data_IF_885437514050
#
_entry.id   IF_885437514050
#
_cell.length_a   1.000
_cell.length_b   1.000
_cell.length_c   1.000
_cell.angle_alpha   90.00
_cell.angle_beta   90.00
_cell.angle_gamma   90.00
#
_symmetry.space_group_name_H-M   'P 1'
#
loop_
_entity.id
_entity.type
_entity.pdbx_description
1 polymer ?
#
# COMPACT_ATOMS: atom_id res chain seq x y z
N UNK A 1 4.14 -46.04 -31.05
CA UNK A 1 4.42 -44.95 -30.21
C UNK A 1 3.33 -44.24 -30.56
N UNK A 2 2.03 -44.15 -29.92
CA UNK A 2 0.68 -43.25 -29.82
C UNK A 2 1.14 -41.65 -29.81
N UNK A 3 1.45 -40.98 -30.87
CA UNK A 3 1.44 -39.20 -29.99
C UNK A 3 0.08 -38.83 -29.65
N UNK A 4 -0.07 -38.93 -28.22
CA UNK A 4 -0.83 -38.45 -27.83
C UNK A 4 -1.14 -36.84 -28.23
N UNK A 5 -1.83 -36.35 -29.42
CA UNK A 5 -2.16 -34.85 -29.59
C UNK A 5 -2.39 -34.59 -28.28
N UNK A 6 -1.98 -33.29 -27.70
CA UNK A 6 -1.85 -32.08 -26.87
C UNK A 6 -3.17 -31.59 -27.23
N UNK A 7 -4.18 -31.96 -26.69
CA UNK A 7 -5.69 -30.90 -26.35
C UNK A 7 -5.00 -29.61 -26.29
N UNK A 8 -5.63 -28.75 -27.32
CA UNK A 8 -5.52 -27.16 -27.49
C UNK A 8 -6.45 -26.91 -26.24
N UNK A 9 -5.51 -26.61 -25.21
CA UNK A 9 -6.80 -25.75 -23.97
C UNK A 9 -6.67 -24.28 -24.60
N UNK A 10 -7.87 -24.13 -24.66
CA UNK A 10 -8.17 -22.45 -24.92
C UNK A 10 -7.78 -21.46 -24.40
N UNK A 11 -7.54 -20.15 -24.71
CA UNK A 11 -6.93 -19.54 -23.69
C UNK A 11 -7.70 -18.76 -22.85
N UNK A 12 -7.71 -18.96 -21.65
CA UNK A 12 -8.00 -18.62 -20.63
C UNK A 12 -7.85 -18.05 -20.01
N UNK A 13 -8.75 -16.79 -18.80
CA UNK A 13 -8.10 -15.66 -18.12
C UNK A 13 -8.06 -16.88 -16.83
N UNK A 14 -7.11 -16.64 -16.11
CA UNK A 14 -7.13 -17.01 -14.56
C UNK A 14 -6.64 -16.22 -13.54
N UNK A 15 -7.63 -15.68 -12.35
CA UNK A 15 -7.66 -14.87 -11.42
C UNK A 15 -7.44 -15.58 -10.10
N UNK A 16 -6.35 -14.90 -9.16
CA UNK A 16 -6.45 -15.73 -8.10
C UNK A 16 -5.89 -14.30 -6.93
N UNK A 17 -6.33 -14.07 -5.92
CA UNK A 17 -6.16 -13.28 -5.22
C UNK A 17 -5.48 -13.71 -3.58
N UNK A 18 -5.21 -12.77 -3.02
CA UNK A 18 -4.08 -13.26 -2.00
C UNK A 18 -3.52 -12.15 -1.21
N UNK A 19 -2.86 -11.90 -0.05
CA UNK A 19 -2.14 -11.52 0.67
C UNK A 19 -0.42 -11.12 0.24
N UNK A 20 0.11 -10.08 0.59
CA UNK A 20 1.85 -9.72 0.25
C UNK A 20 2.24 -9.34 1.29
N UNK A 21 3.32 -9.63 1.63
CA UNK A 21 4.29 -8.66 2.64
C UNK A 21 4.93 -8.20 1.81
N UNK A 22 5.54 -6.89 1.67
CA UNK A 22 6.42 -6.75 1.57
C UNK A 22 7.98 -5.80 2.40
N UNK A 23 9.04 -6.71 2.61
CA UNK A 23 9.83 -6.41 3.61
C UNK A 23 11.09 -5.77 3.67
N UNK A 24 11.56 -5.16 2.26
CA UNK A 24 12.23 -4.23 1.88
C UNK A 24 11.85 -2.76 1.55
N UNK A 25 12.54 -1.49 1.41
CA UNK A 25 12.26 -0.01 1.19
C UNK A 25 12.88 0.23 -0.30
N UNK A 26 12.91 -1.10 -1.26
CA UNK A 26 13.46 -0.02 -2.39
C UNK A 26 12.66 -0.67 -3.74
N UNK A 27 11.72 -1.30 -3.29
CA UNK A 27 10.65 -2.06 -4.21
C UNK A 27 9.17 -1.57 -4.58
N UNK A 28 8.99 -1.09 -5.76
CA UNK A 28 7.39 -1.08 -5.72
C UNK A 28 6.37 -2.23 -5.87
N UNK A 29 5.02 -1.64 -5.52
CA UNK A 29 4.14 -2.79 -6.19
C UNK A 29 4.20 -3.03 -7.44
N UNK A 30 4.07 -1.93 -8.32
CA UNK A 30 3.98 -2.52 -10.05
C UNK A 30 4.82 -1.98 -10.40
N UNK A 31 5.08 -2.66 -11.86
CA UNK A 31 6.22 -2.27 -12.86
C UNK A 31 5.94 -0.61 -12.24
N UNK A 32 7.72 -0.33 -12.64
CA UNK A 32 7.78 1.19 -12.23
C UNK A 32 8.52 1.57 -13.45
N UNK A 33 7.55 1.88 -15.00
CA UNK A 33 7.43 2.12 -15.67
C UNK A 33 8.63 3.22 -15.88
N UNK A 34 9.38 3.70 -16.88
CA UNK A 34 10.05 5.00 -17.23
C UNK A 34 9.03 5.67 -17.55
N UNK A 35 9.08 6.94 -16.67
CA UNK A 35 7.83 7.99 -17.58
C UNK A 35 8.69 8.69 -18.82
N UNK A 36 9.64 8.98 -18.92
CA UNK A 36 9.79 9.07 -20.57
C UNK A 36 9.35 8.62 -21.71
N UNK A 37 9.55 7.10 -21.58
CA UNK A 37 9.68 5.89 -22.65
C UNK A 37 8.00 5.18 -22.45
N UNK A 38 7.64 4.95 -21.23
CA UNK A 38 6.39 4.35 -20.58
C UNK A 38 6.51 2.96 -21.58
N UNK A 39 7.83 2.06 -20.63
CA UNK A 39 8.26 0.61 -20.89
C UNK A 39 8.88 0.26 -22.06
N UNK A 40 9.19 1.32 -23.48
CA UNK A 40 9.89 1.17 -24.49
C UNK A 40 11.06 0.97 -24.44
N UNK A 41 11.97 1.31 -23.20
CA UNK A 41 13.65 1.69 -23.39
C UNK A 41 13.77 3.22 -24.03
N UNK A 42 14.99 4.06 -23.39
CA UNK A 42 15.36 5.14 -23.65
C UNK A 42 16.79 5.03 -22.84
N UNK A 43 17.06 6.29 -23.62
CA UNK A 43 18.77 6.73 -22.38
C UNK A 43 18.72 6.82 -21.51
N UNK A 44 17.48 7.42 -20.63
CA UNK A 44 17.38 7.88 -19.20
C UNK A 44 16.92 6.59 -18.19
N UNK A 45 16.25 5.72 -19.24
CA UNK A 45 16.30 4.11 -18.21
C UNK A 45 17.14 3.07 -18.49
N UNK A 46 18.34 3.77 -19.44
CA UNK A 46 19.25 2.46 -20.25
C UNK A 46 19.15 1.71 -20.97
N UNK A 47 17.96 1.46 -21.74
CA UNK A 47 16.97 0.96 -22.64
C UNK A 47 16.05 -0.18 -22.08
N UNK A 48 16.28 -0.09 -20.58
CA UNK A 48 15.18 -1.24 -19.75
C UNK A 48 14.00 -0.96 -19.81
N UNK A 49 13.47 0.03 -20.06
CA UNK A 49 11.80 0.81 -20.28
C UNK A 49 11.22 0.91 -18.82
N UNK A 50 12.31 0.68 -17.44
CA UNK A 50 11.74 0.46 -16.11
C UNK A 50 12.38 1.58 -15.47
N UNK A 51 12.34 2.03 -13.97
CA UNK A 51 13.31 2.32 -13.43
C UNK A 51 13.80 1.34 -11.77
N UNK A 52 13.18 0.31 -12.06
CA UNK A 52 13.54 -0.66 -10.65
C UNK A 52 13.93 -1.89 -11.69
N UNK A 53 14.93 -2.84 -11.09
CA UNK A 53 15.01 -4.02 -11.37
C UNK A 53 13.60 -5.06 -11.00
N UNK A 54 12.94 -4.72 -9.82
CA UNK A 54 11.84 -5.57 -9.27
C UNK A 54 10.88 -4.90 -9.36
N UNK A 55 9.50 -5.31 -9.10
CA UNK A 55 8.04 -5.61 -8.33
C UNK A 55 7.31 -5.92 -7.70
N UNK A 56 6.84 -6.00 -6.82
CA UNK A 56 6.20 -7.20 -6.14
C UNK A 56 5.68 -7.86 -7.35
N UNK A 57 4.99 -7.26 -8.15
CA UNK A 57 3.81 -7.92 -9.36
C UNK A 57 5.35 -9.08 -10.16
N UNK A 58 6.11 -7.91 -10.26
CA UNK A 58 7.42 -8.81 -11.31
C UNK A 58 7.73 -9.80 -10.38
N UNK A 59 7.93 -10.23 -9.05
CA UNK A 59 8.23 -11.35 -8.49
C UNK A 59 7.48 -12.59 -8.52
N UNK A 60 6.05 -11.87 -8.13
CA UNK A 60 5.15 -13.27 -8.50
C UNK A 60 5.00 -13.51 -9.60
N UNK A 61 5.12 -12.76 -10.72
CA UNK A 61 4.92 -12.98 -12.03
C UNK A 61 6.31 -14.03 -12.46
N UNK A 62 6.96 -14.06 -12.27
CA UNK A 62 8.00 -14.83 -12.30
C UNK A 62 7.63 -16.38 -12.06
N UNK A 63 7.04 -16.61 -10.84
CA UNK A 63 7.09 -17.75 -10.89
C UNK A 63 5.76 -18.42 -11.13
N UNK A 64 4.81 -17.23 -11.01
CA UNK A 64 3.15 -17.66 -11.47
C UNK A 64 3.13 -17.71 -13.50
N UNK A 65 3.93 -16.96 -14.08
CA UNK A 65 3.47 -16.83 -15.23
C UNK A 65 3.81 -17.82 -15.99
N UNK A 66 5.27 -18.62 -15.88
CA UNK A 66 5.38 -20.07 -16.27
C UNK A 66 4.97 -21.58 -15.99
N UNK A 67 4.51 -20.86 -14.44
CA UNK A 67 3.17 -22.20 -14.15
C UNK A 67 2.15 -22.07 -15.14
N UNK A 68 1.43 -20.71 -15.14
CA UNK A 68 0.40 -20.86 -16.24
C UNK A 68 0.71 -21.14 -17.33
N UNK A 69 1.63 -20.67 -18.12
CA UNK A 69 1.98 -21.02 -19.26
C UNK A 69 1.45 -19.86 -20.24
N UNK A 70 1.66 -18.23 -19.40
CA UNK A 70 1.36 -17.39 -19.61
C UNK A 70 2.51 -16.10 -20.02
N UNK A 71 1.96 -15.30 -20.60
CA UNK A 71 2.73 -13.80 -20.87
C UNK A 71 2.27 -12.77 -20.54
N UNK A 72 1.21 -12.38 -20.29
CA UNK A 72 0.63 -11.08 -20.00
C UNK A 72 -0.34 -11.13 -18.58
N UNK A 73 -0.35 -10.24 -17.82
CA UNK A 73 -0.39 -10.24 -16.54
C UNK A 73 -1.26 -9.00 -15.92
N UNK A 74 -1.61 -8.89 -15.22
CA UNK A 74 -2.38 -7.17 -14.53
C UNK A 74 -1.90 -7.74 -12.84
N UNK A 75 -2.02 -6.82 -12.39
CA UNK A 75 -1.74 -6.90 -10.70
C UNK A 75 -2.90 -5.35 -10.34
N UNK A 76 -3.83 -6.04 -9.13
CA UNK A 76 -4.60 -5.06 -8.31
C UNK A 76 -4.85 -5.46 -7.34
N UNK A 77 -4.11 -4.37 -6.29
CA UNK A 77 -3.90 -4.32 -5.33
C UNK A 77 -5.09 -3.39 -4.65
N UNK A 78 -5.43 -3.94 -3.46
CA UNK A 78 -6.16 -2.92 -2.21
C UNK A 78 -5.48 -1.54 -1.59
N UNK A 79 -5.18 -0.49 -2.61
CA UNK A 79 -4.45 0.71 -2.57
C UNK A 79 -2.87 0.51 -2.58
N UNK A 80 -1.81 1.22 -2.08
CA UNK A 80 -0.47 1.34 -2.88
C UNK A 80 0.38 1.92 -1.94
N UNK A 81 1.14 1.34 -1.24
CA UNK A 81 2.30 1.83 -0.56
C UNK A 81 3.34 2.83 -1.44
N UNK A 82 4.06 3.44 -1.09
CA UNK A 82 5.22 4.50 -1.76
C UNK A 82 6.57 3.12 -1.75
N UNK A 83 7.69 3.34 -2.71
CA UNK A 83 8.71 2.45 -3.08
C UNK A 83 9.45 2.41 -1.54
N UNK A 84 9.67 3.39 -0.81
CA UNK A 84 10.48 3.15 0.58
C UNK A 84 9.43 2.67 1.69
N UNK A 85 8.33 1.90 1.70
CA UNK A 85 7.43 1.58 2.84
C UNK A 85 7.24 0.56 2.93
N UNK A 86 7.61 -0.35 3.61
CA UNK A 86 7.08 -1.60 4.07
C UNK A 86 5.50 -2.30 4.87
N UNK A 87 5.53 -3.21 3.39
CA UNK A 87 3.96 -3.77 3.97
C UNK A 87 4.35 -4.80 4.83
N UNK A 88 3.72 -4.50 6.29
CA UNK A 88 4.00 -5.74 7.47
C UNK A 88 2.63 -6.36 7.82
N UNK A 89 2.18 -6.80 8.81
CA UNK A 89 1.24 -7.47 9.68
C UNK A 89 0.60 -8.59 8.41
N UNK A 90 -0.32 -8.37 8.46
CA UNK A 90 -1.46 -9.56 7.48
C UNK A 90 -0.85 -9.07 5.91
N UNK A 91 -0.50 -8.52 5.70
CA UNK A 91 0.00 -8.13 4.22
C UNK A 91 -1.09 -7.10 3.50
N UNK A 92 -0.73 -6.96 2.52
CA UNK A 92 -1.62 -6.13 1.48
C UNK A 92 -2.78 -7.33 1.02
N UNK A 93 -4.05 -6.97 0.66
CA UNK A 93 -4.73 -7.94 -0.51
C UNK A 93 -4.52 -7.49 -2.12
N UNK A 94 -4.48 -8.60 -2.58
CA UNK A 94 -4.52 -8.42 -4.04
C UNK A 94 -5.02 -9.32 -4.99
N UNK A 95 -5.24 -8.78 -6.40
CA UNK A 95 -5.83 -10.10 -7.05
C UNK A 95 -4.47 -9.94 -8.37
N UNK A 96 -4.46 -10.99 -8.45
CA UNK A 96 -3.29 -11.40 -10.02
C UNK A 96 -4.42 -11.84 -10.76
N UNK A 97 -3.83 -11.15 -12.09
CA UNK A 97 -4.98 -11.79 -13.38
C UNK A 97 -3.97 -12.07 -14.69
N UNK A 98 -3.65 -13.26 -14.25
CA UNK A 98 -2.94 -14.25 -15.55
C UNK A 98 -4.08 -13.99 -17.33
N UNK A 99 -3.27 -13.62 -18.11
CA UNK A 99 -4.43 -13.61 -19.34
C UNK A 99 -3.76 -14.58 -20.62
N UNK A 100 -4.63 -15.38 -21.23
CA UNK A 100 -3.80 -16.51 -22.15
C UNK A 100 -3.46 -17.56 -21.78
N UNK A 101 -3.74 -17.96 -20.19
CA UNK A 101 -3.45 -18.97 -19.87
C UNK A 101 -3.42 -20.44 -20.48
N UNK A 102 -2.62 -21.40 -20.83
CA UNK A 102 -2.30 -22.49 -21.49
C UNK A 102 -2.26 -23.68 -20.27
N UNK A 103 -2.23 -23.41 -19.37
CA UNK A 103 -2.19 -24.10 -17.92
C UNK A 103 -3.15 -23.23 -17.33
N UNK A 104 -4.36 -23.46 -17.18
CA UNK A 104 -5.52 -22.37 -15.75
C UNK A 104 -5.24 -23.18 -14.49
N UNK A 105 -5.05 -24.63 -14.26
CA UNK A 105 -5.42 -25.53 -13.44
C UNK A 105 -3.73 -25.43 -12.77
N UNK A 106 -3.94 -24.75 -11.68
CA UNK A 106 -2.14 -25.25 -10.63
C UNK A 106 -2.91 -24.98 -9.43
N UNK A 107 -1.79 -25.88 -8.75
CA UNK A 107 -1.82 -25.70 -7.04
C UNK A 107 -1.54 -24.12 -6.59
N UNK A 108 -1.80 -23.84 -5.87
CA UNK A 108 -2.13 -22.39 -5.40
C UNK A 108 -1.07 -22.77 -4.22
N UNK A 109 -1.01 -23.33 -3.68
CA UNK A 109 -0.09 -23.67 -2.44
C UNK A 109 0.82 -24.11 -2.36
N UNK A 110 1.23 -24.90 -3.55
CA UNK A 110 2.80 -25.30 -4.20
C UNK A 110 3.09 -23.76 -4.48
N UNK A 111 2.62 -23.08 -5.60
CA UNK A 111 3.16 -21.79 -5.74
C UNK A 111 2.82 -20.96 -4.56
N UNK A 112 2.26 -20.55 -3.84
CA UNK A 112 2.58 -19.53 -3.01
C UNK A 112 4.10 -20.30 -2.26
N UNK A 113 4.34 -21.05 -2.01
CA UNK A 113 5.46 -21.66 -1.34
C UNK A 113 6.41 -21.41 -2.13
N UNK A 114 6.62 -22.08 -3.60
CA UNK A 114 7.71 -21.43 -4.70
C UNK A 114 7.75 -20.20 -4.65
N UNK A 115 7.19 -19.17 -4.26
CA UNK A 115 7.06 -17.57 -4.75
C UNK A 115 8.18 -17.48 -3.34
N UNK A 116 7.21 -17.63 -2.40
CA UNK A 116 7.74 -17.19 -1.24
C UNK A 116 9.43 -17.87 -1.27
N UNK A 117 9.92 -18.87 -1.11
CA UNK A 117 10.89 -19.43 -1.36
C UNK A 117 12.20 -18.75 -2.59
N UNK A 118 11.94 -18.58 -3.03
CA UNK A 118 12.67 -17.65 -4.22
C UNK A 118 12.73 -15.88 -4.25
N UNK A 119 12.07 -15.70 -3.12
CA UNK A 119 11.67 -14.34 -2.69
C UNK A 119 11.76 -13.61 -1.28
N UNK A 120 12.51 -14.68 -0.67
CA UNK A 120 13.34 -14.57 0.79
C UNK A 120 13.73 -13.29 1.02
N UNK A 121 13.33 -12.65 2.17
CA UNK A 121 14.20 -11.56 3.03
C UNK A 121 13.15 -10.17 2.12
N UNK A 122 12.18 -10.45 0.69
CA UNK A 122 12.19 -9.24 -0.07
C UNK A 122 10.34 -9.48 -0.07
N UNK A 123 9.61 -10.54 -0.13
CA UNK A 123 8.30 -10.24 -0.08
C UNK A 123 7.72 -11.85 0.59
N UNK A 124 6.68 -11.44 1.07
CA UNK A 124 5.94 -12.96 1.30
C UNK A 124 4.53 -12.85 0.87
N UNK A 125 4.17 -13.98 0.28
CA UNK A 125 2.73 -13.93 -0.16
C UNK A 125 1.97 -14.97 0.85
N UNK A 126 0.62 -14.76 0.74
CA UNK A 126 0.14 -15.38 1.82
C UNK A 126 -1.33 -15.25 0.87
N UNK A 127 -2.13 -16.80 1.46
CA UNK A 127 -3.64 -17.17 1.59
C UNK A 127 -4.23 -16.51 0.00
N UNK A 128 -3.40 -17.59 -1.22
CA UNK A 128 -3.85 -17.72 -2.29
C UNK A 128 -5.15 -18.68 -2.50
N UNK A 129 -5.82 -18.00 -3.06
CA UNK A 129 -7.48 -18.01 -3.69
C UNK A 129 -7.69 -18.09 -4.86
N UNK A 130 -8.28 -19.12 -5.97
CA UNK A 130 -8.85 -18.60 -7.33
C UNK A 130 -10.01 -17.68 -6.54
N UNK A 131 -10.47 -16.28 -7.97
CA UNK A 131 -11.51 -15.69 -7.34
C UNK A 131 -11.64 -15.56 -9.24
N UNK A 132 -12.86 -14.57 -9.17
CA UNK A 132 -13.13 -13.87 -10.90
C UNK A 132 -13.18 -12.44 -10.77
N UNK A 133 -13.15 -11.74 -11.69
CA UNK A 133 -13.28 -10.21 -11.93
C UNK A 133 -14.05 -9.05 -10.87
N UNK A 134 -15.55 -10.19 -10.36
CA UNK A 134 -16.07 -8.78 -9.04
C UNK A 134 -15.16 -8.81 -8.23
N UNK A 135 -14.28 -9.57 -7.65
CA UNK A 135 -13.09 -9.38 -6.38
C UNK A 135 -12.50 -8.23 -6.60
N UNK A 136 -12.31 -7.86 -7.90
CA UNK A 136 -10.91 -6.70 -8.75
C UNK A 136 -12.33 -5.75 -7.98
N UNK A 137 -12.59 -5.77 -8.32
CA UNK A 137 -13.91 -4.35 -8.13
C UNK A 137 -13.76 -4.07 -6.69
N UNK A 138 -14.61 -5.21 -5.87
CA UNK A 138 -14.70 -5.20 -4.21
C UNK A 138 -13.65 -4.78 -3.34
N UNK A 139 -12.32 -5.11 -4.34
CA UNK A 139 -10.60 -4.80 -3.98
C UNK A 139 -10.13 -3.66 -4.32
N UNK A 140 -10.98 -2.58 -4.68
CA UNK A 140 -10.89 -1.46 -4.89
C UNK A 140 -11.66 -0.96 -4.76
N UNK A 141 -12.92 -0.71 -4.24
CA UNK A 141 -13.93 -0.22 -3.76
C UNK A 141 -13.84 -0.26 -2.41
N UNK A 142 -13.19 -1.20 -1.44
CA UNK A 142 -13.46 -1.23 -0.06
C UNK A 142 -12.22 -0.11 0.25
N UNK A 143 -12.83 0.30 1.47
CA UNK A 143 -12.35 1.56 2.26
C UNK A 143 -12.11 0.82 3.40
N UNK A 144 -11.39 0.45 3.57
CA UNK A 144 -10.44 0.34 4.86
C UNK A 144 -9.75 1.36 5.69
N UNK A 145 -9.78 1.42 7.12
CA UNK A 145 -8.80 2.15 7.59
C UNK A 145 -7.15 1.56 7.68
N UNK A 146 -6.17 1.78 8.23
CA UNK A 146 -4.97 1.47 8.25
C UNK A 146 -4.08 1.46 9.05
N UNK A 147 -3.20 0.78 9.94
CA UNK A 147 -2.09 0.78 11.02
C UNK A 147 -0.99 1.18 10.43
N UNK A 148 -0.20 2.26 10.67
CA UNK A 148 1.07 2.42 10.08
C UNK A 148 2.16 2.75 11.71
N UNK A 149 3.35 2.34 11.35
CA UNK A 149 4.32 2.85 12.24
C UNK A 149 5.60 3.96 11.29
N UNK A 150 5.27 4.79 12.19
CA UNK A 150 6.05 5.46 11.15
C UNK A 150 7.47 6.16 12.62
N UNK A 151 9.03 5.74 11.73
CA UNK A 151 9.59 6.91 13.05
C UNK A 151 9.90 7.83 12.36
N UNK A 152 9.73 8.86 12.69
CA UNK A 152 9.74 10.56 13.33
C UNK A 152 10.76 11.08 13.64
N UNK A 153 11.69 12.05 12.69
CA UNK A 153 12.54 12.80 13.35
C UNK A 153 12.14 14.48 13.42
N UNK A 154 12.84 14.99 14.41
CA UNK A 154 11.98 15.79 14.98
C UNK A 154 13.05 16.50 15.06
N UNK A 155 13.26 17.80 14.58
CA UNK A 155 14.00 19.16 14.47
C UNK A 155 14.37 20.31 15.63
N UNK A 156 15.16 20.84 15.57
CA UNK A 156 15.49 21.77 16.68
C UNK A 156 15.77 21.52 18.29
N UNK A 157 16.14 22.57 18.98
CA UNK A 157 16.60 22.31 20.93
C UNK A 157 15.09 21.83 21.05
N UNK A 158 14.90 20.33 21.62
CA UNK A 158 14.08 19.59 21.92
C UNK A 158 13.59 19.27 23.51
N UNK A 159 12.63 20.30 24.01
CA UNK A 159 12.32 19.42 25.35
C UNK A 159 11.53 17.52 25.15
N UNK A 160 12.62 16.73 25.53
CA UNK A 160 11.97 15.04 25.47
C UNK A 160 10.76 15.12 26.21
N UNK A 161 10.70 15.64 27.19
CA UNK A 161 9.53 15.46 28.38
C UNK A 161 8.43 15.99 28.13
N UNK A 162 8.35 17.45 27.13
CA UNK A 162 7.39 18.69 26.52
C UNK A 162 6.79 17.58 25.36
N UNK A 163 7.85 17.15 24.66
CA UNK A 163 7.19 16.14 23.39
C UNK A 163 6.54 15.30 23.75
N UNK A 164 7.19 14.07 24.68
CA UNK A 164 6.54 12.65 25.31
C UNK A 164 4.88 13.12 25.74
N UNK A 165 4.80 14.18 26.75
CA UNK A 165 3.37 14.84 27.29
C UNK A 165 2.32 15.26 26.25
N UNK A 166 2.82 16.19 24.99
CA UNK A 166 2.33 16.31 24.29
C UNK A 166 1.40 15.16 23.34
N UNK A 167 2.55 13.87 22.69
CA UNK A 167 2.13 12.77 22.42
C UNK A 167 1.43 11.91 23.77
N UNK A 168 1.51 11.99 24.33
CA UNK A 168 0.55 11.44 25.38
C UNK A 168 -1.01 12.04 25.23
N UNK A 169 -0.83 12.78 25.66
CA UNK A 169 -2.35 13.83 25.10
C UNK A 169 -3.33 13.32 23.77
N UNK A 170 -2.18 13.26 23.00
CA UNK A 170 -2.78 12.79 21.71
C UNK A 170 -3.40 11.52 21.18
N UNK A 171 -2.50 10.54 22.01
CA UNK A 171 -3.26 8.77 22.39
C UNK A 171 -4.80 9.46 23.28
N UNK A 172 -4.73 9.99 24.33
CA UNK A 172 -5.70 10.09 25.37
C UNK A 172 -6.95 10.88 24.23
N UNK A 173 -6.70 12.00 23.22
CA UNK A 173 -7.65 12.74 22.32
C UNK A 173 -8.46 10.99 21.34
N UNK A 174 -7.58 10.45 21.05
CA UNK A 174 -8.47 9.74 19.88
C UNK A 174 -8.69 9.69 18.69
N UNK A 175 -9.43 9.73 17.84
CA UNK A 175 -9.65 10.11 16.49
C UNK A 175 -9.26 12.01 16.58
N UNK A 176 -8.76 12.30 15.42
CA UNK A 176 -8.46 13.42 15.20
C UNK A 176 -9.01 13.86 13.63
N UNK A 177 -9.72 14.74 13.40
CA UNK A 177 -10.16 15.05 11.72
C UNK A 177 -8.70 16.00 11.84
N UNK A 178 -8.66 15.87 10.06
CA UNK A 178 -7.23 16.53 9.17
C UNK A 178 -7.72 16.83 7.99
N UNK A 179 -7.68 17.90 7.60
CA UNK A 179 -7.84 17.82 6.16
C UNK A 179 -6.89 18.39 5.44
N UNK A 180 -6.56 17.37 3.99
CA UNK A 180 -5.52 17.53 3.43
C UNK A 180 -5.44 17.66 2.02
N UNK A 181 -4.83 18.51 1.84
CA UNK A 181 -4.68 18.45 0.56
C UNK A 181 -3.63 17.88 -0.54
N UNK A 182 -4.10 17.30 -1.67
CA UNK A 182 -3.55 16.55 -2.40
C UNK A 182 -1.74 16.35 -2.71
N UNK A 183 -0.78 15.85 -1.86
CA UNK A 183 0.72 16.21 -1.46
C UNK A 183 1.16 16.37 -3.19
N UNK A 184 2.14 17.49 -3.31
CA UNK A 184 2.81 17.87 -4.19
C UNK A 184 3.29 16.55 -5.17
N UNK A 185 4.28 15.93 -4.13
CA UNK A 185 4.85 14.90 -5.26
C UNK A 185 3.80 13.69 -5.65
N UNK A 186 2.24 13.75 -5.53
CA UNK A 186 1.38 13.43 -6.40
C UNK A 186 0.57 14.20 -7.56
N UNK A 187 0.58 15.31 -7.20
CA UNK A 187 -0.08 16.34 -7.85
C UNK A 187 0.04 15.93 -9.52
N UNK A 188 1.14 15.88 -10.12
CA UNK A 188 1.25 15.56 -11.39
C UNK A 188 0.29 13.70 -11.90
N UNK A 189 0.27 13.76 -10.86
CA UNK A 189 -1.11 12.09 -11.24
C UNK A 189 -2.35 12.42 -10.67
N UNK A 190 -2.88 13.44 -10.07
CA UNK A 190 -3.86 13.47 -9.10
C UNK A 190 -4.57 14.95 -8.85
N UNK A 191 -5.82 14.79 -9.07
CA UNK A 191 -6.75 16.15 -8.80
C UNK A 191 -6.22 16.85 -7.56
N UNK A 192 -5.95 17.91 -7.46
CA UNK A 192 -5.14 19.45 -6.61
C UNK A 192 -6.57 19.00 -5.83
N UNK A 193 -6.52 18.42 -5.08
CA UNK A 193 -7.86 18.37 -4.04
C UNK A 193 -7.86 18.61 -2.77
N UNK A 194 -8.42 18.79 -1.75
CA UNK A 194 -8.41 19.19 -0.31
C UNK A 194 -9.94 17.74 -0.27
N UNK A 195 -9.17 17.03 1.26
CA UNK A 195 -10.29 16.26 1.30
C UNK A 195 -10.32 15.82 3.24
N UNK A 196 -11.30 15.96 3.99
CA UNK A 196 -11.22 15.77 5.36
C UNK A 196 -10.96 14.43 5.75
N UNK A 197 -9.93 13.75 6.77
CA UNK A 197 -9.85 12.65 7.10
C UNK A 197 -9.43 12.71 7.96
N UNK A 198 -9.21 11.45 8.77
CA UNK A 198 -9.03 11.18 10.71
C UNK A 198 -7.96 10.29 10.43
N UNK A 199 -6.82 10.69 11.57
CA UNK A 199 -6.18 10.23 12.37
C UNK A 199 -6.26 9.73 13.69
N UNK A 200 -5.39 8.45 14.24
CA UNK A 200 -5.83 8.60 15.87
C UNK A 200 -4.30 7.98 16.01
N UNK A 201 -3.34 8.41 17.33
CA UNK A 201 -2.05 7.74 17.33
C UNK A 201 -2.33 7.05 18.92
N UNK A 202 -1.87 5.69 18.33
CA UNK A 202 -2.43 4.82 19.09
C UNK A 202 -1.04 4.13 20.17
N UNK A 203 -0.19 4.67 19.77
CA UNK A 203 0.99 4.39 20.54
C UNK A 203 2.34 5.22 20.28
N UNK A 204 3.22 5.72 21.13
CA UNK A 204 4.55 5.85 20.44
C UNK A 204 5.48 5.41 21.65
N UNK A 205 6.84 5.34 20.88
CA UNK A 205 8.11 4.71 21.78
C UNK A 205 9.61 5.66 21.16
N UNK A 206 10.12 5.52 22.18
CA UNK A 206 11.49 6.81 21.69
C UNK A 206 12.30 5.75 21.40
N UNK A 207 13.15 5.72 19.90
CA UNK A 207 14.31 4.79 19.50
C UNK A 207 15.41 5.79 19.35
N UNK A 208 16.28 5.50 20.12
CA UNK A 208 17.53 7.16 20.22
C UNK A 208 17.12 8.43 19.96
N UNK A 209 17.69 8.59 18.74
CA UNK A 209 17.15 10.47 18.61
C UNK A 209 16.21 10.88 17.61
N UNK A 210 14.97 9.75 17.19
CA UNK A 210 13.93 9.57 16.74
C UNK A 210 12.80 9.00 17.76
N UNK A 211 11.86 9.05 17.06
CA UNK A 211 10.11 8.52 17.86
C UNK A 211 9.27 7.83 16.63
N UNK A 212 9.27 6.50 17.55
CA UNK A 212 8.29 5.16 17.29
C UNK A 212 6.73 5.55 16.67
N UNK A 213 6.31 6.20 15.92
CA UNK A 213 4.24 6.57 16.22
C UNK A 213 3.93 5.87 15.83
N UNK A 214 2.89 4.67 16.42
CA UNK A 214 1.96 4.10 15.83
C UNK A 214 0.71 5.23 15.65
N UNK A 215 0.18 5.08 14.10
CA UNK A 215 -0.88 6.06 13.08
C UNK A 215 -1.77 5.01 12.72
N UNK A 216 -3.25 5.04 13.19
CA UNK A 216 -4.57 4.68 12.70
C UNK A 216 -4.73 5.63 11.94
N UNK A 217 -5.10 5.40 10.75
CA UNK A 217 -5.73 6.47 9.38
C UNK A 217 -6.82 5.87 8.65
N UNK A 218 -7.69 7.13 8.24
CA UNK A 218 -8.61 6.30 7.55
C UNK A 218 -8.33 6.23 5.96
N UNK A 219 -9.20 5.83 5.07
CA UNK A 219 -8.33 5.45 3.86
C UNK A 219 -8.50 6.93 3.08
N UNK A 220 -6.89 6.20 2.26
CA UNK A 220 -6.42 6.96 1.53
C UNK A 220 -5.39 8.35 1.85
N UNK A 221 -5.27 8.34 3.27
CA UNK A 221 -4.45 9.61 3.82
C UNK A 221 -3.32 8.97 3.63
N UNK A 222 -2.71 10.28 3.44
CA UNK A 222 -1.27 10.53 3.39
C UNK A 222 -0.57 11.12 4.40
N UNK A 223 0.40 9.59 4.80
CA UNK A 223 0.73 9.48 6.52
C UNK A 223 2.32 10.52 6.62
N UNK A 224 3.22 10.47 5.27
CA UNK A 224 4.49 11.35 5.20
C UNK A 224 4.06 12.94 5.34
N UNK A 225 2.92 13.13 4.60
CA UNK A 225 1.89 14.47 5.05
C UNK A 225 1.31 14.66 6.63
N UNK A 226 0.98 13.83 6.62
CA UNK A 226 0.19 13.96 8.59
C UNK A 226 1.47 14.45 9.36
N UNK A 227 2.45 13.53 9.12
CA UNK A 227 3.48 13.86 10.23
C UNK A 227 4.33 15.10 9.81
N UNK A 228 4.42 15.69 8.33
CA UNK A 228 5.31 16.60 8.52
C UNK A 228 4.63 17.83 7.87
N UNK A 229 3.43 18.07 8.02
CA UNK A 229 2.31 19.10 7.31
C UNK A 229 2.26 19.72 5.81
N UNK A 230 3.83 19.25 5.54
CA UNK A 230 4.13 19.61 4.15
C UNK A 230 3.78 21.04 3.85
N UNK A 231 4.33 22.31 4.43
CA UNK A 231 4.09 23.62 4.59
C UNK A 231 2.62 24.00 4.23
N UNK A 232 2.02 22.99 4.89
CA UNK A 232 0.22 23.58 5.40
C UNK A 232 -0.61 23.11 4.80
N UNK A 233 -0.01 21.83 3.42
CA UNK A 233 -1.00 21.14 3.06
C UNK A 233 -2.04 20.12 3.80
N UNK A 234 -1.29 19.66 4.89
CA UNK A 234 -1.89 18.77 5.67
C UNK A 234 -2.02 19.98 7.17
N UNK A 235 -3.35 20.18 7.68
CA UNK A 235 -3.99 20.68 9.00
C UNK A 235 -5.06 19.93 9.94
N UNK A 236 -4.91 19.70 11.17
CA UNK A 236 -3.69 19.82 11.62
C UNK A 236 -2.67 18.30 11.37
N UNK A 237 -1.44 19.29 11.55
CA UNK A 237 0.21 17.73 11.34
C UNK A 237 0.46 17.50 12.76
N UNK A 238 1.09 16.92 12.44
CA UNK A 238 2.18 16.20 13.70
C UNK A 238 3.53 17.08 14.18
N UNK A 239 3.72 18.11 13.27
CA UNK A 239 4.69 18.85 13.60
C UNK A 239 4.04 20.59 14.16
N UNK A 240 2.83 20.49 13.70
CA UNK A 240 1.84 21.25 13.95
C UNK A 240 1.44 21.17 15.37
N UNK A 241 1.15 19.68 15.58
CA UNK A 241 0.35 19.27 17.25
C UNK A 241 1.63 19.33 18.19
N UNK A 242 2.91 19.11 18.24
CA UNK A 242 3.91 19.03 18.98
C UNK A 242 4.96 20.57 18.84
N UNK A 243 4.23 21.46 17.91
CA UNK A 243 4.77 22.76 17.58
C UNK A 243 6.59 22.91 17.58
N UNK A 244 6.34 21.28 16.81
CA UNK A 244 8.08 21.29 16.78
C UNK A 244 8.39 20.20 14.97
N UNK A 245 9.40 20.80 14.44
CA UNK A 245 9.27 20.66 12.65
C UNK A 245 9.52 18.93 12.56
N UNK A 246 8.37 18.14 11.85
CA UNK A 246 8.55 16.94 11.95
C UNK A 246 8.96 16.61 10.76
N UNK A 247 9.44 15.30 10.98
CA UNK A 247 9.91 14.06 8.86
C UNK A 247 9.82 13.12 9.57
N UNK A 248 8.74 12.27 8.41
CA UNK A 248 9.20 11.16 8.47
C UNK A 248 10.09 10.23 7.75
N UNK A 249 11.03 9.53 8.34
CA UNK A 249 12.44 9.17 8.05
C UNK A 249 12.02 7.46 7.27
N UNK A 250 11.29 6.68 8.03
CA UNK A 250 10.83 5.71 7.48
C UNK A 250 8.98 5.21 7.83
N UNK A 251 8.53 4.38 7.23
CA UNK A 251 7.15 4.01 7.05
C UNK A 251 6.58 3.05 6.81
N UNK A 252 6.06 2.51 7.59
CA UNK A 252 5.60 0.59 7.46
C UNK A 252 4.35 0.93 7.86
N UNK A 253 3.39 -0.12 6.87
CA UNK A 253 2.23 -0.43 6.75
C UNK A 253 2.24 -1.48 7.40
N UNK A 254 1.10 -1.41 8.72
CA UNK A 254 1.18 -2.62 9.98
C UNK A 254 0.28 -3.84 9.42
N UNK A 255 -1.00 -3.22 9.60
CA UNK A 255 -1.94 -3.47 9.20
C UNK A 255 -3.24 -2.93 8.27
N UNK A 256 -3.97 -3.86 7.59
CA UNK A 256 -5.51 -3.22 6.79
C UNK A 256 -6.20 -3.51 7.49
N UNK A 257 -7.12 -2.97 8.07
CA UNK A 257 -7.99 -3.25 8.61
C UNK A 257 -9.39 -3.57 8.27
N UNK A 258 -10.68 -4.17 8.73
CA UNK A 258 -11.71 -4.33 8.01
C UNK A 258 -12.21 -2.89 7.75
N UNK A 259 -13.10 -3.18 6.46
CA UNK A 259 -13.99 -1.62 6.54
C UNK A 259 -14.60 -1.19 7.95
N UNK A 260 -14.53 -0.31 8.57
CA UNK A 260 -15.73 0.53 8.77
C UNK A 260 -17.26 -0.18 8.85
N UNK A 261 -17.75 -0.55 9.57
CA UNK A 261 -19.21 -0.77 9.15
C UNK A 261 -19.90 0.98 9.33
N UNK A 262 -20.54 1.68 8.01
CA UNK A 262 -21.06 2.68 8.40
C UNK A 262 -22.39 2.91 9.49
N UNK A 263 -21.80 3.56 10.01
CA UNK A 263 -22.53 4.22 11.20
C UNK A 263 -23.79 5.12 10.23
N UNK A 264 -25.00 4.48 10.12
CA UNK A 264 -26.09 5.59 9.19
C UNK A 264 -26.04 6.65 10.37
N UNK A 265 -25.91 7.66 9.14
CA UNK A 265 -25.82 9.23 9.43
C UNK A 265 -27.30 9.35 9.58
N UNK A 266 -27.58 9.41 10.50
CA UNK A 266 -28.88 10.30 11.29
C UNK A 266 -28.52 11.68 10.62
N UNK A 267 -29.30 11.92 9.60
CA UNK A 267 -29.71 13.35 8.65
C UNK A 267 -30.50 13.68 10.40
N UNK A 268 -30.67 14.51 11.09
CA UNK A 268 -31.34 15.40 11.77
C UNK A 268 -32.95 16.03 10.57
N UNK A 269 -33.85 14.72 11.00
CA UNK A 269 -35.22 15.65 10.60
C UNK A 269 -35.67 17.05 10.22
N UNK A 270 -35.19 17.45 9.57
CA UNK A 270 -35.64 19.08 9.35
C UNK A 270 -37.01 18.89 9.64
N UNK A 271 -37.19 19.88 11.12
CA UNK A 271 -38.44 19.74 11.46
C UNK A 271 -39.65 21.19 10.67
N UNK A 272 -40.12 20.66 10.33
CA UNK A 272 -40.97 21.74 9.25
C UNK A 272 -41.51 22.56 10.24
N UNK A 273 -41.33 24.18 9.57
CA UNK A 273 -42.71 24.81 9.83
C UNK A 273 -43.49 25.02 9.03
#
# INVERSE_FOLDING_TARGET
>A
MTHQAEKIVEPTKVLFEGRYRKLVRDLPQTIFYCPKCKGRGCEHCEGFGKLTKDSVQELIARVAMPWLKSRRNKFHGAGREDMDVRMLGEGRPFVFEALKCKRPMIDLEELCTEINRRNEGRIEVLNFKFCNRKRVVELKETRCPKDYLARVRMGGEIDSIAIEGKLKNLVEEGRLAIFQTTPSRVAHRRANLERERWIEILNFERDANDWLVTIRSAHGTYIKEVVSGESGRTQPSLSKLLDCPCSCVELDVLNILPPELETPHTTPDSLGD
#
